data_IF_541576539234
#
_entry.id   IF_541576539234
#
_cell.length_a   1.000
_cell.length_b   1.000
_cell.length_c   1.000
_cell.angle_alpha   90.00
_cell.angle_beta   90.00
_cell.angle_gamma   90.00
#
_symmetry.space_group_name_H-M   'P 1'
#
loop_
_entity.id
_entity.type
_entity.pdbx_description
1 polymer ?
#
# COMPACT_ATOMS: atom_id res chain seq x y z
N UNK A 1 -19.33 0.31 -12.73
CA UNK A 1 -18.18 -0.10 -12.52
C UNK A 1 -18.15 -1.01 -10.87
N UNK A 2 -17.97 -2.54 -11.03
CA UNK A 2 -18.60 -3.31 -9.50
C UNK A 2 -17.70 -2.17 -8.61
N UNK A 3 -16.44 -1.64 -8.43
CA UNK A 3 -15.82 -0.83 -7.76
C UNK A 3 -16.45 0.28 -7.52
N UNK A 4 -16.77 0.75 -8.45
CA UNK A 4 -18.53 1.97 -8.38
C UNK A 4 -19.89 1.44 -6.98
N UNK A 5 -20.11 0.51 -7.67
CA UNK A 5 -21.07 0.04 -7.28
C UNK A 5 -21.19 -0.75 -5.67
N UNK A 6 -19.89 -1.45 -5.20
CA UNK A 6 -19.80 -1.42 -3.74
C UNK A 6 -18.77 -0.45 -3.09
N UNK A 7 -18.08 0.29 -3.55
CA UNK A 7 -17.36 1.57 -3.00
C UNK A 7 -18.31 2.44 -2.49
N UNK A 8 -18.82 3.03 -3.49
CA UNK A 8 -19.66 3.87 -3.45
C UNK A 8 -18.97 5.25 -4.12
N UNK A 9 -19.56 6.43 -4.45
CA UNK A 9 -18.84 7.23 -5.53
C UNK A 9 -18.32 8.16 -4.04
N UNK A 10 -18.40 8.25 -3.03
CA UNK A 10 -17.73 9.41 -1.78
C UNK A 10 -16.62 8.44 -1.49
N UNK A 11 -16.38 7.23 -1.21
CA UNK A 11 -14.69 6.54 -1.11
C UNK A 11 -13.94 6.31 -2.48
N UNK A 12 -14.47 6.75 -3.96
CA UNK A 12 -13.59 7.03 -4.80
C UNK A 12 -13.56 8.47 -4.57
N UNK A 13 -14.21 9.59 -4.58
CA UNK A 13 -13.96 10.60 -4.61
C UNK A 13 -13.27 11.55 -3.32
N UNK A 14 -12.81 10.42 -2.24
CA UNK A 14 -11.95 11.13 -1.55
C UNK A 14 -10.49 11.16 -2.11
N UNK A 15 -10.10 10.28 -2.66
CA UNK A 15 -8.74 10.63 -3.12
C UNK A 15 -8.31 11.13 -4.17
N UNK A 16 -9.56 11.91 -4.67
CA UNK A 16 -9.25 12.78 -5.72
C UNK A 16 -8.58 13.84 -5.65
N UNK A 17 -7.98 14.40 -6.32
CA UNK A 17 -6.67 15.94 -5.05
C UNK A 17 -7.30 17.01 -5.73
N UNK A 18 -8.49 17.50 -6.40
CA UNK A 18 -8.46 18.39 -6.93
C UNK A 18 -10.74 18.34 -7.28
N UNK A 19 -11.57 19.49 -7.07
CA UNK A 19 -12.65 19.70 -7.15
C UNK A 19 -13.52 18.88 -8.37
N UNK A 20 -14.07 18.09 -8.57
CA UNK A 20 -14.73 18.05 -9.53
C UNK A 20 -16.27 17.09 -8.76
N UNK A 21 -17.14 17.59 -10.31
CA UNK A 21 -18.75 17.35 -9.53
C UNK A 21 -18.93 15.75 -9.73
N UNK A 22 -20.08 14.88 -8.84
CA UNK A 22 -20.13 13.71 -8.79
C UNK A 22 -20.45 13.24 -10.45
N UNK A 23 -20.99 13.88 -11.04
CA UNK A 23 -21.60 13.72 -12.76
C UNK A 23 -20.41 13.75 -13.53
N UNK A 24 -19.50 14.34 -13.78
CA UNK A 24 -18.46 14.49 -14.24
C UNK A 24 -17.95 12.69 -14.26
N UNK A 25 -17.04 13.20 -12.39
CA UNK A 25 -16.58 11.51 -12.28
C UNK A 25 -17.47 10.58 -12.65
N UNK A 26 -18.81 10.13 -12.47
CA UNK A 26 -19.25 8.92 -13.33
C UNK A 26 -19.21 8.58 -14.67
N UNK A 27 -19.36 9.88 -15.17
CA UNK A 27 -18.99 9.64 -16.42
C UNK A 27 -18.03 9.57 -17.13
N UNK A 28 -16.77 10.01 -16.44
CA UNK A 28 -15.71 9.18 -16.49
C UNK A 28 -14.94 7.90 -16.76
N UNK A 29 -15.87 7.17 -15.44
CA UNK A 29 -15.75 5.84 -14.86
C UNK A 29 -16.52 5.25 -15.55
N UNK A 30 -17.60 5.48 -15.78
CA UNK A 30 -18.46 4.51 -16.95
C UNK A 30 -17.60 4.84 -18.47
N UNK A 31 -16.61 5.83 -18.88
CA UNK A 31 -16.22 5.51 -20.19
C UNK A 31 -15.33 4.96 -19.91
N UNK A 32 -14.37 4.78 -18.86
CA UNK A 32 -13.00 3.48 -18.42
C UNK A 32 -13.67 2.76 -18.69
N UNK A 33 -14.71 2.06 -17.87
CA UNK A 33 -15.67 0.80 -18.11
C UNK A 33 -16.15 0.43 -19.72
N UNK A 34 -16.76 0.81 -20.69
CA UNK A 34 -16.60 0.83 -21.43
C UNK A 34 -15.52 0.46 -22.85
N UNK A 35 -14.25 1.32 -22.22
CA UNK A 35 -13.27 1.11 -22.87
C UNK A 35 -12.27 1.03 -21.90
N UNK A 36 -11.88 0.00 -21.45
CA UNK A 36 -10.46 -0.69 -20.01
C UNK A 36 -9.40 -0.33 -20.56
N UNK A 37 -9.22 -0.47 -21.39
CA UNK A 37 -7.56 -0.43 -22.29
C UNK A 37 -7.35 1.27 -22.32
N UNK A 38 -8.38 2.60 -22.63
CA UNK A 38 -7.81 3.48 -22.81
C UNK A 38 -6.60 4.01 -21.58
N UNK A 39 -5.77 4.73 -22.41
CA UNK A 39 -4.80 5.23 -21.76
C UNK A 39 -5.46 6.84 -21.18
N UNK A 40 -5.32 7.43 -19.59
CA UNK A 40 -5.30 8.18 -19.49
C UNK A 40 -4.24 9.92 -20.59
N UNK A 41 -5.23 10.71 -20.91
CA UNK A 41 -4.48 11.72 -22.06
C UNK A 41 -4.51 12.86 -21.25
N UNK A 42 -4.96 13.30 -19.66
CA UNK A 42 -4.59 14.12 -18.80
C UNK A 42 -3.86 13.46 -17.30
N UNK A 43 -3.96 14.37 -16.70
CA UNK A 43 -3.53 14.39 -15.02
C UNK A 43 -4.59 13.80 -14.35
N UNK A 44 -5.97 14.84 -14.66
CA UNK A 44 -7.13 14.43 -14.22
C UNK A 44 -7.49 13.20 -14.26
N UNK A 45 -7.65 12.50 -15.76
CA UNK A 45 -8.09 11.40 -15.53
C UNK A 45 -7.06 10.15 -15.23
N UNK A 46 -5.82 10.09 -14.70
CA UNK A 46 -4.90 9.43 -14.49
C UNK A 46 -5.44 9.38 -12.69
N UNK A 47 -5.22 10.34 -12.50
CA UNK A 47 -5.21 10.54 -10.95
C UNK A 47 -7.12 10.01 -10.37
N UNK A 48 -7.70 10.21 -11.20
CA UNK A 48 -8.90 9.49 -11.02
C UNK A 48 -9.05 8.34 -11.27
N UNK A 49 -8.39 7.45 -12.08
CA UNK A 49 -8.38 6.29 -12.47
C UNK A 49 -7.91 5.37 -11.21
N UNK A 50 -6.40 6.38 -10.47
CA UNK A 50 -5.35 6.51 -9.45
C UNK A 50 -7.05 5.94 -8.31
N UNK A 51 -7.42 6.88 -8.18
CA UNK A 51 -8.22 7.05 -6.69
C UNK A 51 -9.36 5.60 -7.20
N UNK A 52 -10.12 4.70 -8.21
CA UNK A 52 -10.37 4.07 -8.36
C UNK A 52 -9.74 2.24 -8.35
N UNK A 53 -8.47 2.52 -8.36
CA UNK A 53 -7.59 1.46 -8.16
C UNK A 53 -7.47 1.41 -6.53
N UNK A 54 -7.09 2.49 -6.01
CA UNK A 54 -6.84 2.74 -4.44
C UNK A 54 -8.32 1.60 -3.67
N UNK A 55 -9.70 2.23 -4.16
CA UNK A 55 -11.13 1.62 -3.33
C UNK A 55 -11.18 0.20 -4.10
N UNK A 56 -10.96 -0.26 -5.14
CA UNK A 56 -10.73 -1.53 -6.11
C UNK A 56 -9.70 -2.52 -5.03
N UNK A 57 -8.67 -1.94 -4.97
CA UNK A 57 -7.43 -2.92 -4.21
C UNK A 57 -7.72 -3.12 -2.25
N UNK A 58 -8.30 -2.03 -1.60
CA UNK A 58 -9.11 -1.95 -0.64
C UNK A 58 -10.25 -3.23 -0.37
N UNK A 59 -11.04 -3.16 -1.24
CA UNK A 59 -12.06 -3.95 -1.70
C UNK A 59 -11.17 -5.77 -2.15
N UNK A 60 -10.82 -5.47 -2.72
CA UNK A 60 -10.01 -6.88 -2.80
C UNK A 60 -9.55 -7.84 -1.26
N UNK A 61 -8.63 -6.71 -1.05
CA UNK A 61 -8.19 -7.26 0.83
C UNK A 61 -9.35 -7.40 1.32
N UNK A 62 -10.60 -6.59 2.23
CA UNK A 62 -11.70 -6.61 2.43
C UNK A 62 -12.14 -8.21 2.22
N UNK A 63 -12.23 -8.32 1.00
CA UNK A 63 -12.91 -10.15 -0.16
C UNK A 63 -12.23 -10.74 0.77
N UNK A 64 -10.65 -10.81 0.15
CA UNK A 64 -9.89 -12.11 0.59
C UNK A 64 -9.87 -12.20 2.06
N UNK A 65 -10.18 -11.13 3.12
CA UNK A 65 -9.64 -11.64 4.70
C UNK A 65 -11.01 -12.26 4.71
N UNK A 66 -12.11 -12.26 3.96
CA UNK A 66 -13.22 -12.65 4.15
C UNK A 66 -13.60 -13.64 3.80
N UNK A 67 -12.78 -14.33 2.75
CA UNK A 67 -12.42 -15.75 2.02
C UNK A 67 -11.43 -16.69 3.25
N UNK A 68 -10.26 -16.01 3.88
CA UNK A 68 -9.81 -16.43 3.97
C UNK A 68 -10.02 -16.70 6.33
N UNK A 69 -10.57 -17.46 5.61
CA UNK A 69 -11.19 -17.60 7.37
C UNK A 69 -10.77 -19.11 7.89
N UNK A 70 -10.38 -19.05 9.27
CA UNK A 70 -10.77 -20.28 9.97
C UNK A 70 -11.83 -21.49 9.56
N UNK A 71 -11.58 -23.08 9.04
CA UNK A 71 -12.68 -23.17 9.33
C UNK A 71 -14.20 -23.36 9.51
N UNK A 72 -15.01 -22.63 9.27
CA UNK A 72 -16.55 -22.71 9.62
C UNK A 72 -17.15 -24.13 9.99
N UNK A 73 -17.39 -25.07 10.93
CA UNK A 73 -17.90 -25.90 11.27
C UNK A 73 -17.19 -27.60 11.94
N UNK A 74 -15.67 -27.54 11.71
CA UNK A 74 -15.49 -28.68 12.51
C UNK A 74 -15.42 -28.77 14.03
N UNK A 75 -15.79 -29.46 14.84
CA UNK A 75 -16.08 -29.82 16.26
C UNK A 75 -14.94 -29.75 16.54
N UNK A 76 -13.77 -28.99 16.75
CA UNK A 76 -12.80 -28.77 17.84
C UNK A 76 -13.03 -29.40 19.12
N UNK A 77 -12.34 -30.28 19.45
CA UNK A 77 -12.71 -30.34 20.95
C UNK A 77 -12.18 -29.43 21.87
N UNK A 78 -13.56 -29.51 22.85
CA UNK A 78 -13.48 -28.47 23.57
C UNK A 78 -12.89 -28.59 25.02
N UNK A 79 -12.10 -28.43 25.22
CA UNK A 79 -11.51 -28.12 27.09
C UNK A 79 -12.70 -27.34 27.78
N UNK A 80 -12.54 -27.24 28.66
CA UNK A 80 -13.47 -26.50 29.46
C UNK A 80 -12.14 -24.67 29.43
N UNK A 81 -11.15 -25.32 29.37
CA UNK A 81 -10.38 -24.07 29.15
C UNK A 81 -10.44 -23.00 28.24
N UNK A 82 -10.79 -23.71 26.97
CA UNK A 82 -11.35 -23.09 25.65
C UNK A 82 -12.76 -21.94 25.75
N UNK A 83 -13.75 -22.26 26.71
CA UNK A 83 -14.74 -21.53 26.98
C UNK A 83 -14.51 -19.75 27.53
N UNK A 84 -13.25 -20.08 28.45
CA UNK A 84 -12.94 -18.86 29.10
C UNK A 84 -12.37 -17.92 27.77
N UNK A 85 -11.78 -18.60 26.43
CA UNK A 85 -10.99 -17.39 25.43
C UNK A 85 -12.18 -17.86 24.65
N UNK A 86 -13.19 -17.15 24.54
CA UNK A 86 -14.41 -16.57 23.43
C UNK A 86 -13.47 -16.11 22.20
N UNK A 87 -12.81 -16.45 21.39
CA UNK A 87 -12.53 -15.94 20.04
C UNK A 87 -13.27 -16.40 19.18
N UNK A 88 -14.22 -15.65 18.89
CA UNK A 88 -15.31 -16.05 17.88
C UNK A 88 -14.50 -16.94 16.76
N UNK A 89 -15.65 -17.87 16.46
CA UNK A 89 -15.45 -18.38 14.83
C UNK A 89 -15.64 -17.41 13.73
N UNK A 90 -14.88 -17.06 12.64
CA UNK A 90 -14.58 -16.71 11.55
C UNK A 90 -13.83 -15.57 11.63
N UNK A 91 -12.91 -15.33 12.50
CA UNK A 91 -11.43 -14.35 12.11
C UNK A 91 -10.69 -14.76 11.20
N UNK A 92 -10.46 -14.11 10.47
CA UNK A 92 -9.59 -13.93 9.37
C UNK A 92 -8.05 -14.56 9.81
N UNK A 93 -7.20 -15.20 8.84
CA UNK A 93 -6.06 -16.19 8.66
C UNK A 93 -5.19 -14.91 8.88
N UNK A 94 -5.65 -13.90 8.15
CA UNK A 94 -4.33 -12.62 7.18
C UNK A 94 -4.42 -11.76 8.62
N UNK A 95 -3.20 -12.18 9.51
CA UNK A 95 -2.50 -10.78 9.93
C UNK A 95 -1.48 -10.22 9.50
N UNK A 96 -1.96 -8.56 9.27
CA UNK A 96 -0.95 -7.69 8.75
C UNK A 96 0.26 -7.36 8.43
N UNK A 97 -0.06 -7.70 10.19
CA UNK A 97 1.53 -7.53 11.39
C UNK A 97 2.80 -8.78 10.64
N UNK A 98 2.46 -9.97 10.60
CA UNK A 98 3.40 -10.89 10.42
C UNK A 98 3.22 -11.10 8.57
N UNK A 99 3.11 -10.11 7.89
CA UNK A 99 3.06 -9.68 6.48
C UNK A 99 4.45 -8.82 6.31
N UNK A 100 5.38 -10.23 5.50
CA UNK A 100 6.66 -9.74 5.33
C UNK A 100 6.87 -9.08 3.49
N UNK A 101 6.00 -9.26 2.84
CA UNK A 101 5.68 -8.62 1.52
C UNK A 101 4.34 -8.99 0.89
N UNK A 102 4.17 -7.92 0.35
CA UNK A 102 2.55 -7.95 -0.38
C UNK A 102 3.12 -7.62 -1.46
N UNK A 103 2.52 -8.83 -2.48
CA UNK A 103 2.92 -8.56 -4.23
C UNK A 103 1.25 -7.97 -4.61
N UNK A 104 1.43 -6.85 -5.50
CA UNK A 104 0.39 -6.30 -6.11
C UNK A 104 0.40 -7.09 -7.67
N UNK A 105 -0.90 -7.27 -8.13
CA UNK A 105 -0.86 -7.90 -9.72
C UNK A 105 -2.11 -7.12 -10.32
N UNK A 106 -2.41 -6.77 -11.34
CA UNK A 106 -3.22 -6.06 -12.28
C UNK A 106 -3.32 -4.79 -13.25
N UNK A 107 -3.68 -5.03 -14.35
CA UNK A 107 -3.24 -4.10 -15.49
C UNK A 107 -2.56 -2.35 -14.79
N UNK A 108 -3.72 -2.03 -13.84
CA UNK A 108 -3.56 -0.27 -13.60
C UNK A 108 -1.98 -0.63 -12.53
N UNK A 109 -1.35 -1.65 -11.80
CA UNK A 109 -0.30 -1.60 -11.01
C UNK A 109 1.18 -2.01 -11.93
N UNK A 110 0.96 -2.90 -13.28
CA UNK A 110 1.82 -3.00 -13.81
C UNK A 110 2.18 -2.33 -14.59
N UNK A 111 0.92 -1.33 -15.28
CA UNK A 111 1.66 -0.31 -16.39
C UNK A 111 0.75 1.43 -15.71
N UNK A 112 1.27 1.27 -14.73
CA UNK A 112 1.72 2.52 -14.19
C UNK A 112 2.97 3.47 -14.35
N UNK A 113 2.17 4.35 -14.74
CA UNK A 113 3.59 5.60 -15.78
C UNK A 113 4.78 5.35 -14.69
N UNK A 114 4.88 5.72 -13.48
CA UNK A 114 5.75 5.78 -12.59
C UNK A 114 5.60 4.29 -11.42
N UNK A 115 6.81 3.55 -10.79
CA UNK A 115 6.30 2.71 -9.79
C UNK A 115 6.13 3.16 -8.31
N UNK A 116 6.30 4.20 -8.28
CA UNK A 116 6.04 5.36 -6.94
C UNK A 116 4.18 5.06 -6.83
N UNK A 117 3.87 5.27 -8.07
CA UNK A 117 2.24 5.36 -8.16
C UNK A 117 1.55 4.38 -7.76
N UNK A 118 2.07 2.83 -8.37
CA UNK A 118 1.94 1.41 -7.71
C UNK A 118 2.32 1.31 -6.49
N UNK A 119 3.22 1.71 -5.66
CA UNK A 119 3.68 1.63 -4.55
C UNK A 119 2.51 2.74 -3.56
N UNK A 120 2.44 3.34 -3.79
CA UNK A 120 1.43 4.40 -3.00
C UNK A 120 0.41 3.98 -3.26
N UNK A 121 -0.52 3.50 -4.25
CA UNK A 121 -1.84 2.60 -4.45
C UNK A 121 -1.98 1.74 -3.56
N UNK A 122 -0.83 0.78 -3.30
CA UNK A 122 -1.08 -0.60 -2.63
C UNK A 122 -0.62 0.08 -1.01
N UNK A 123 0.25 1.02 -0.76
CA UNK A 123 0.16 1.33 0.72
C UNK A 123 -0.77 2.05 1.18
N UNK A 124 -1.45 3.01 -0.07
CA UNK A 124 -3.09 3.82 0.38
C UNK A 124 -4.38 2.36 0.85
N UNK A 125 -4.11 1.26 0.00
CA UNK A 125 -5.08 0.96 -0.20
C UNK A 125 -5.06 -0.23 1.07
N UNK A 126 -4.24 -1.18 1.00
CA UNK A 126 -3.37 -2.48 1.82
C UNK A 126 -2.94 -1.83 3.36
N UNK A 127 -3.01 -1.12 3.41
CA UNK A 127 -2.34 -0.26 4.88
C UNK A 127 -1.49 -1.08 5.84
N UNK A 128 -0.30 -1.46 5.02
CA UNK A 128 0.44 -2.59 5.67
C UNK A 128 1.29 -1.81 7.40
N UNK A 129 1.55 -2.77 7.80
CA UNK A 129 1.50 -2.53 9.69
C UNK A 129 3.18 -2.64 9.43
N UNK A 130 3.78 -2.32 10.33
CA UNK A 130 5.27 -2.53 10.93
C UNK A 130 6.20 -1.92 9.85
N UNK A 131 6.80 -3.45 9.34
CA UNK A 131 7.59 -3.32 7.92
C UNK A 131 7.50 -4.61 7.06
N UNK A 132 7.14 -3.70 5.96
CA UNK A 132 6.42 -4.91 4.56
C UNK A 132 7.26 -4.21 3.48
N UNK A 133 7.69 -5.22 3.17
CA UNK A 133 7.93 -5.41 1.15
C UNK A 133 6.46 -5.45 0.60
N UNK A 134 7.11 -4.51 -0.39
CA UNK A 134 6.18 -4.22 -1.65
C UNK A 134 6.97 -4.87 -3.00
N UNK A 135 6.60 -5.51 -3.54
CA UNK A 135 6.30 -5.93 -4.70
C UNK A 135 5.30 -5.88 -6.13
N UNK A 136 5.81 -5.72 -7.10
CA UNK A 136 4.37 -5.97 -8.54
C UNK A 136 4.76 -7.21 -9.19
N UNK A 137 3.82 -7.21 -10.04
CA UNK A 137 3.94 -8.50 -11.48
C UNK A 137 3.86 -6.63 -12.33
N UNK A 138 5.03 -6.92 -12.64
CA UNK A 138 5.06 -5.64 -13.80
C UNK A 138 4.33 -6.17 -15.41
N UNK A 139 4.55 -7.15 -15.88
CA UNK A 139 3.75 -7.29 -17.07
C UNK A 139 2.70 -8.33 -17.01
N UNK A 140 2.03 -8.28 -15.57
CA UNK A 140 0.74 -8.99 -15.63
C UNK A 140 0.19 -10.38 -15.89
N UNK A 141 1.78 -11.29 -15.85
CA UNK A 141 1.80 -12.25 -16.13
C UNK A 141 1.51 -13.52 -15.65
N UNK A 142 1.49 -13.09 -14.05
CA UNK A 142 1.36 -14.38 -13.08
C UNK A 142 0.17 -15.46 -13.13
N UNK A 143 -0.72 -14.46 -13.21
CA UNK A 143 -1.76 -15.69 -13.36
C UNK A 143 -1.58 -17.29 -14.48
N UNK A 144 -0.67 -16.58 -15.50
CA UNK A 144 -1.41 -17.49 -16.93
C UNK A 144 0.48 -18.11 -16.66
N UNK A 145 1.49 -17.88 -16.27
CA UNK A 145 2.67 -18.02 -15.37
C UNK A 145 2.14 -19.89 -14.78
N UNK A 146 1.33 -19.67 -13.91
CA UNK A 146 0.46 -20.46 -13.07
C UNK A 146 0.25 -21.89 -14.35
N UNK A 147 -0.25 -21.72 -14.76
CA UNK A 147 -0.53 -22.61 -16.33
C UNK A 147 0.40 -23.19 -17.08
N UNK A 148 1.78 -22.50 -17.52
CA UNK A 148 2.69 -22.95 -17.94
C UNK A 148 3.88 -23.16 -17.48
N UNK A 149 3.72 -23.00 -16.15
CA UNK A 149 4.03 -24.38 -14.82
C UNK A 149 4.02 -25.64 -15.13
N UNK A 150 3.07 -25.90 -15.35
CA UNK A 150 2.45 -27.45 -15.76
C UNK A 150 3.17 -27.80 -17.01
N UNK A 151 3.32 -27.56 -17.98
CA UNK A 151 4.22 -27.63 -19.32
C UNK A 151 5.27 -27.29 -19.40
N UNK A 152 6.65 -26.34 -18.63
CA UNK A 152 7.48 -26.00 -18.43
C UNK A 152 7.75 -25.23 -16.96
N UNK A 153 8.30 -25.75 -16.25
CA UNK A 153 8.00 -25.47 -15.04
C UNK A 153 9.43 -24.21 -14.92
N UNK A 154 10.24 -24.62 -15.46
CA UNK A 154 11.91 -24.03 -15.59
C UNK A 154 12.18 -22.73 -16.46
N UNK A 155 11.21 -22.33 -17.72
CA UNK A 155 10.08 -21.33 -18.48
C UNK A 155 9.50 -20.33 -17.55
N UNK A 156 8.48 -21.37 -16.99
CA UNK A 156 7.73 -20.04 -16.02
C UNK A 156 8.38 -19.63 -15.23
N UNK A 157 9.58 -20.58 -14.19
CA UNK A 157 10.24 -19.75 -13.42
C UNK A 157 11.25 -18.99 -13.77
N UNK A 158 11.54 -18.87 -14.74
CA UNK A 158 12.53 -17.84 -14.94
C UNK A 158 11.79 -16.64 -15.44
N UNK A 159 10.84 -16.57 -16.22
CA UNK A 159 9.73 -15.32 -16.52
C UNK A 159 9.58 -14.70 -15.06
N UNK A 160 8.87 -15.82 -14.13
CA UNK A 160 8.46 -15.05 -12.87
C UNK A 160 9.48 -14.39 -12.43
N UNK A 161 10.64 -14.40 -11.72
CA UNK A 161 11.82 -14.43 -11.37
C UNK A 161 12.39 -13.01 -12.14
N UNK A 162 12.74 -13.03 -12.96
CA UNK A 162 13.10 -12.11 -14.40
C UNK A 162 12.39 -11.18 -14.42
N UNK A 163 11.19 -11.22 -15.07
CA UNK A 163 10.52 -10.25 -16.05
C UNK A 163 8.77 -9.89 -14.75
N UNK A 164 8.62 -10.86 -14.02
CA UNK A 164 7.46 -10.92 -13.55
C UNK A 164 7.66 -9.85 -11.84
N UNK A 165 8.02 -10.41 -11.12
CA UNK A 165 8.71 -9.93 -9.78
C UNK A 165 9.47 -8.86 -9.40
N UNK A 166 8.91 -7.60 -9.86
CA UNK A 166 9.46 -6.17 -9.16
C UNK A 166 9.38 -5.60 -7.97
N UNK A 167 10.44 -5.89 -7.23
CA UNK A 167 10.91 -5.22 -5.98
C UNK A 167 10.37 -3.79 -5.82
N UNK A 168 9.07 -3.32 -5.74
CA UNK A 168 9.40 -1.87 -5.29
C UNK A 168 9.69 -0.84 -3.78
N UNK A 169 9.79 -1.68 -3.26
CA UNK A 169 11.06 -1.64 -1.80
C UNK A 169 9.98 -2.00 -0.99
N UNK A 170 10.80 -1.12 0.34
CA UNK A 170 9.89 -1.18 1.55
C UNK A 170 9.38 -0.33 2.29
N UNK A 171 8.31 -0.17 2.75
CA UNK A 171 7.27 0.71 3.61
C UNK A 171 7.21 -0.09 5.23
N UNK A 172 7.72 1.25 6.44
CA UNK A 172 7.58 1.00 7.49
C UNK A 172 6.71 2.10 7.72
N UNK A 173 5.45 1.75 8.71
CA UNK A 173 4.48 2.35 8.97
C UNK A 173 3.92 1.84 10.48
N UNK A 174 4.43 2.68 11.59
CA UNK A 174 4.04 2.68 12.77
C UNK A 174 2.31 2.57 12.76
N UNK A 175 2.03 1.60 13.69
CA UNK A 175 0.88 1.52 14.44
C UNK A 175 -0.25 2.01 15.33
N UNK A 176 -0.59 3.97 14.99
CA UNK A 176 -1.29 4.51 16.22
C UNK A 176 -1.73 5.09 15.55
N UNK A 177 -2.30 6.23 16.01
CA UNK A 177 -3.06 7.42 16.15
C UNK A 177 -2.16 8.90 16.43
N UNK A 178 -2.53 10.05 16.26
CA UNK A 178 -1.84 11.01 16.67
C UNK A 178 -2.90 12.46 15.77
N UNK A 179 -2.17 13.72 15.91
CA UNK A 179 -2.34 14.83 15.74
C UNK A 179 -1.41 15.34 14.26
N UNK A 180 -2.22 15.74 13.31
CA UNK A 180 -0.96 15.80 12.16
C UNK A 180 -0.15 17.04 12.89
N UNK A 181 1.13 16.55 12.43
CA UNK A 181 2.43 16.93 12.83
C UNK A 181 3.32 16.58 14.20
N UNK A 182 1.96 16.18 15.09
CA UNK A 182 2.55 15.35 16.01
C UNK A 182 3.52 14.25 15.70
N UNK A 183 4.72 14.46 17.41
CA UNK A 183 5.81 13.46 16.90
C UNK A 183 4.81 11.99 16.87
N UNK A 184 5.32 10.85 15.92
CA UNK A 184 5.10 9.68 15.56
C UNK A 184 6.28 8.89 16.40
N UNK A 185 7.14 8.33 15.95
CA UNK A 185 8.38 8.10 15.96
C UNK A 185 9.96 9.13 15.64
N UNK A 186 11.12 8.64 16.15
CA UNK A 186 12.30 8.86 15.64
C UNK A 186 12.71 7.58 14.71
N UNK A 187 13.75 8.20 13.83
CA UNK A 187 14.34 6.87 13.13
C UNK A 187 15.58 6.91 12.85
N UNK A 188 16.53 6.15 12.88
CA UNK A 188 18.25 6.12 12.40
C UNK A 188 18.44 5.33 11.10
N UNK A 189 18.53 5.03 10.15
CA UNK A 189 18.70 4.33 8.80
C UNK A 189 20.29 4.40 8.89
N UNK A 190 20.67 2.98 8.96
CA UNK A 190 22.48 2.87 8.43
C UNK A 190 22.61 2.27 7.50
N UNK A 191 22.99 3.04 5.88
CA UNK A 191 22.93 2.36 5.00
C UNK A 191 24.38 1.62 4.70
N UNK A 192 24.98 0.70 3.57
CA UNK A 192 25.75 0.31 3.10
C UNK A 192 27.11 0.89 3.76
N UNK A 193 27.12 2.23 2.82
CA UNK A 193 28.35 3.12 2.96
C UNK A 193 29.08 3.74 4.34
N UNK A 194 28.03 2.77 4.94
CA UNK A 194 27.61 3.37 6.92
C UNK A 194 27.67 4.67 6.99
N UNK A 195 26.99 5.59 6.12
CA UNK A 195 26.47 6.73 6.09
C UNK A 195 24.72 6.27 7.45
N UNK A 196 24.63 7.48 7.95
CA UNK A 196 23.43 7.34 8.97
C UNK A 196 22.56 8.62 8.40
N UNK A 197 21.22 8.58 8.15
CA UNK A 197 20.22 8.95 8.21
C UNK A 197 19.42 9.04 9.40
N UNK A 198 19.35 9.98 10.02
CA UNK A 198 18.19 10.19 11.51
C UNK A 198 17.48 11.44 11.29
N UNK A 199 16.44 11.25 11.89
CA UNK A 199 14.93 11.86 11.95
C UNK A 199 13.75 11.73 12.81
N UNK A 200 13.26 12.79 12.38
CA UNK A 200 11.70 12.27 12.97
C UNK A 200 10.97 12.18 12.28
N UNK A 201 10.24 11.09 12.26
CA UNK A 201 8.79 10.95 11.66
C UNK A 201 7.19 11.16 12.47
N UNK A 202 6.91 12.06 11.95
CA UNK A 202 5.54 12.87 12.39
C UNK A 202 3.92 12.41 11.78
N UNK A 203 3.61 12.35 12.63
CA UNK A 203 1.79 12.15 11.89
C UNK A 203 1.37 13.05 11.06
N UNK A 204 0.98 12.23 10.00
CA UNK A 204 0.27 13.08 8.95
C UNK A 204 1.58 13.08 7.58
N UNK A 205 2.89 12.63 7.79
CA UNK A 205 3.48 12.53 6.76
C UNK A 205 4.01 11.46 6.32
N UNK A 206 4.83 11.29 5.09
CA UNK A 206 5.19 10.45 4.18
C UNK A 206 6.90 11.33 3.99
N UNK A 207 7.69 9.92 3.80
CA UNK A 207 9.33 10.21 3.62
C UNK A 207 9.46 9.06 2.52
N UNK A 208 10.21 9.26 1.79
CA UNK A 208 10.64 8.67 0.83
C UNK A 208 12.26 8.92 0.96
N UNK A 209 13.00 7.59 1.28
CA UNK A 209 14.43 7.71 1.11
C UNK A 209 14.80 6.89 0.71
N UNK A 210 15.75 7.52 -0.75
CA UNK A 210 16.05 6.03 -1.79
C UNK A 210 17.17 4.87 -1.42
N UNK A 211 16.40 4.13 -1.49
CA UNK A 211 17.73 2.89 -1.36
C UNK A 211 17.07 1.86 -2.33
N UNK A 212 18.56 1.36 -3.48
CA UNK A 212 18.23 1.05 -4.37
C UNK A 212 17.87 -0.45 -4.25
N UNK A 213 17.46 -1.39 -5.29
CA UNK A 213 17.57 -2.83 -5.15
C UNK A 213 17.56 -3.40 -5.21
N UNK A 214 19.51 -3.71 -5.37
CA UNK A 214 20.48 -4.43 -4.85
C UNK A 214 20.79 -3.96 -3.68
N UNK A 215 20.30 -2.77 -2.85
CA UNK A 215 21.00 -1.89 -1.30
C UNK A 215 19.65 -2.74 -0.16
N UNK A 216 20.72 -3.20 0.98
CA UNK A 216 19.58 -3.08 2.39
C UNK A 216 20.41 -2.26 3.27
N UNK A 217 19.48 -2.05 4.25
CA UNK A 217 20.09 -0.85 5.22
C UNK A 217 19.26 -1.71 6.65
N UNK A 218 20.15 -0.97 7.66
CA UNK A 218 19.45 -1.31 9.05
C UNK A 218 18.79 -0.04 9.32
N UNK A 219 17.46 0.11 9.62
CA UNK A 219 16.49 0.97 10.41
C UNK A 219 16.38 0.46 12.25
N UNK A 220 16.41 1.32 12.48
CA UNK A 220 15.82 1.61 14.08
C UNK A 220 15.28 2.80 14.18
N UNK A 221 13.99 2.55 14.70
CA UNK A 221 12.60 3.34 15.19
C UNK A 221 12.19 3.28 16.50
N UNK A 222 11.87 4.44 16.77
CA UNK A 222 11.66 4.70 18.27
C UNK A 222 10.44 5.31 18.48
N UNK A 223 9.03 4.62 18.15
CA UNK A 223 8.10 4.95 18.63
C UNK A 223 7.45 5.80 19.79
N UNK A 224 6.63 6.76 20.14
CA UNK A 224 6.61 7.49 21.17
C UNK A 224 5.46 6.30 22.04
N UNK A 225 5.16 6.51 23.46
CA UNK A 225 4.33 5.71 24.21
C UNK A 225 3.46 5.04 23.46
N UNK A 226 2.64 5.45 22.62
CA UNK A 226 1.26 4.81 22.35
C UNK A 226 0.94 4.27 20.60
N UNK A 227 2.44 4.43 20.25
CA UNK A 227 2.71 3.59 18.79
C UNK A 227 3.00 2.52 18.53
N UNK A 228 2.68 1.53 18.01
CA UNK A 228 3.64 0.14 17.66
C UNK A 228 4.11 0.23 16.61
N UNK A 229 5.27 -1.07 16.49
CA UNK A 229 5.93 -1.32 15.45
C UNK A 229 6.42 -2.99 15.15
N UNK A 230 5.45 -3.32 15.76
CA UNK A 230 4.96 -5.08 16.17
C UNK A 230 5.85 -5.94 16.93
N UNK A 231 6.62 -4.91 18.00
CA UNK A 231 7.18 -5.25 19.39
C UNK A 231 6.47 -5.22 20.57
N UNK A 232 5.34 -4.15 20.67
CA UNK A 232 4.28 -3.14 21.39
C UNK A 232 4.82 -2.05 21.95
N UNK A 233 4.22 -1.46 22.31
CA UNK A 233 3.88 0.40 21.90
C UNK A 233 4.82 1.37 22.91
N UNK A 234 5.67 1.74 22.19
CA UNK A 234 6.72 2.41 22.46
C UNK A 234 7.64 1.60 22.65
N UNK A 235 7.86 0.44 22.14
CA UNK A 235 9.15 -0.60 22.22
C UNK A 235 9.98 0.04 21.04
N UNK A 236 11.30 0.13 21.13
CA UNK A 236 12.11 0.34 20.33
C UNK A 236 12.14 -1.14 19.06
N UNK A 237 12.53 -0.93 17.66
CA UNK A 237 12.55 -1.84 16.84
C UNK A 237 13.84 -2.12 15.53
N UNK A 238 14.60 -2.98 15.58
CA UNK A 238 15.25 -2.40 14.96
C UNK A 238 15.25 -3.90 13.90
N UNK A 239 15.39 -3.86 12.47
CA UNK A 239 14.98 -4.59 11.34
C UNK A 239 15.69 -3.95 10.14
N UNK A 240 16.06 -4.83 9.04
CA UNK A 240 17.11 -4.97 8.25
C UNK A 240 15.82 -4.63 6.70
N UNK A 241 16.45 -3.31 6.06
CA UNK A 241 15.32 -3.37 5.11
C UNK A 241 15.62 -3.32 3.60
N UNK A 242 15.24 -3.70 3.09
CA UNK A 242 15.47 -3.87 1.08
C UNK A 242 15.13 -3.03 0.47
N UNK A 243 16.14 -2.34 -0.24
CA UNK A 243 15.48 -1.51 -1.30
C UNK A 243 14.43 -1.80 -2.64
N UNK A 244 14.26 -1.22 -3.68
CA UNK A 244 13.85 -1.57 -4.73
C UNK A 244 13.68 -0.63 -5.82
N UNK A 245 13.14 -0.64 -6.60
CA UNK A 245 12.93 0.81 -7.75
C UNK A 245 12.23 2.07 -7.12
N UNK A 246 11.80 2.06 -6.07
CA UNK A 246 11.28 3.10 -5.44
C UNK A 246 12.24 2.86 -4.61
N UNK A 247 12.47 2.11 -3.30
CA UNK A 247 12.94 2.41 -2.09
C UNK A 247 12.61 2.01 -0.81
N UNK A 248 12.90 3.21 0.12
CA UNK A 248 12.36 3.45 1.59
C UNK A 248 11.06 3.83 1.74
N UNK A 249 9.83 3.56 2.22
CA UNK A 249 8.84 4.79 2.57
C UNK A 249 8.84 4.76 4.21
N UNK A 250 8.99 5.57 4.41
CA UNK A 250 8.19 6.02 5.83
C UNK A 250 6.75 6.50 5.77
N UNK A 251 6.16 6.04 6.48
CA UNK A 251 4.44 6.24 6.42
C UNK A 251 3.57 6.69 7.94
N UNK A 252 4.00 7.75 8.26
CA UNK A 252 3.86 7.81 9.58
C UNK A 252 2.09 9.18 9.37
N UNK A 253 1.00 7.93 8.15
CA UNK A 253 0.08 8.83 8.29
C UNK A 253 -1.07 7.89 9.55
N UNK A 254 -0.60 7.07 10.14
CA UNK A 254 -1.42 6.76 11.12
C UNK A 254 -1.79 5.40 10.57
N UNK A 255 -2.04 4.82 11.14
CA UNK A 255 -2.84 3.09 11.36
C UNK A 255 -3.93 3.00 11.97
N UNK A 256 -5.51 2.66 11.47
CA UNK A 256 -6.08 2.92 10.44
C UNK A 256 -5.49 4.56 9.73
N UNK A 257 -5.76 4.27 8.20
CA UNK A 257 -5.55 5.81 7.21
C UNK A 257 -6.87 6.23 7.40
N UNK A 258 -6.62 7.97 8.35
CA UNK A 258 -7.69 8.81 8.40
C UNK A 258 -7.90 9.72 7.32
N UNK A 259 -8.51 9.86 6.36
CA UNK A 259 -8.47 10.77 5.76
C UNK A 259 -9.84 11.94 5.88
N UNK A 260 -9.66 13.06 6.21
CA UNK A 260 -10.57 14.17 6.29
C UNK A 260 -11.47 14.09 5.52
N UNK A 261 -12.79 14.46 6.47
CA UNK A 261 -13.91 14.83 5.61
C UNK A 261 -13.79 16.14 5.00
N UNK A 262 -14.04 17.32 5.68
CA UNK A 262 -13.39 18.31 4.66
C UNK A 262 -12.93 18.32 3.56
N UNK A 263 -13.45 19.11 2.69
CA UNK A 263 -12.91 18.79 1.37
C UNK A 263 -11.42 19.19 0.85
N UNK A 264 -11.51 20.45 1.71
CA UNK A 264 -9.66 21.48 1.24
C UNK A 264 -8.80 20.88 2.39
N UNK A 265 -9.18 20.09 3.20
CA UNK A 265 -8.10 19.92 3.88
C UNK A 265 -7.91 18.41 3.16
N UNK A 266 -8.49 17.56 3.07
CA UNK A 266 -8.22 16.40 2.50
C UNK A 266 -7.70 17.10 1.14
N UNK A 267 -8.26 17.54 -0.04
CA UNK A 267 -7.28 17.76 -1.00
C UNK A 267 -5.82 18.40 -0.71
N UNK A 268 -5.73 19.19 0.40
CA UNK A 268 -4.25 19.70 0.66
C UNK A 268 -3.37 18.60 1.22
N UNK A 269 -4.44 17.77 2.01
CA UNK A 269 -3.24 16.68 2.33
C UNK A 269 -3.14 15.05 1.70
N UNK A 270 -3.78 15.22 0.56
CA UNK A 270 -3.90 14.19 -0.52
C UNK A 270 -2.27 14.89 -1.66
N UNK A 271 -2.01 16.51 -1.33
CA UNK A 271 -1.32 16.96 -2.43
C UNK A 271 0.12 17.06 -1.62
N UNK A 272 0.02 17.42 -0.24
CA UNK A 272 1.51 17.09 0.45
C UNK A 272 2.13 15.69 -0.12
N UNK A 273 1.09 15.04 0.59
CA UNK A 273 1.80 13.39 0.02
C UNK A 273 2.46 13.44 -1.17
N UNK A 274 1.61 13.58 -2.51
CA UNK A 274 1.94 13.60 -3.85
C UNK A 274 3.25 14.36 -3.52
N UNK A 275 3.39 15.16 -3.24
CA UNK A 275 4.80 15.95 -3.86
C UNK A 275 5.83 15.50 -3.02
N UNK A 276 5.69 15.22 -1.48
CA UNK A 276 6.62 14.43 -0.54
C UNK A 276 6.96 12.74 -1.34
N UNK A 277 6.93 12.44 -2.38
CA UNK A 277 7.07 11.07 -2.84
C UNK A 277 7.18 11.52 -4.32
N UNK A 278 7.00 12.60 -4.95
CA UNK A 278 7.11 13.28 -6.45
C UNK A 278 5.91 12.27 -7.21
N UNK A 279 5.00 12.03 -6.62
CA UNK A 279 3.98 11.14 -7.50
C UNK A 279 3.57 11.21 -8.56
N UNK A 280 3.37 12.40 -8.96
CA UNK A 280 3.31 13.49 -10.40
C UNK A 280 3.80 14.69 -9.97
N UNK A 281 5.07 14.26 -11.37
CA UNK A 281 5.67 15.17 -11.45
C UNK A 281 5.43 16.57 -12.41
N UNK A 282 5.37 17.57 -11.53
CA UNK A 282 5.43 19.21 -12.23
C UNK A 282 5.68 19.19 -13.48
N UNK A 283 5.45 18.89 -14.67
CA UNK A 283 6.11 19.37 -16.36
C UNK A 283 6.57 20.46 -16.07
N UNK A 284 7.95 20.73 -16.04
CA UNK A 284 8.20 22.09 -16.08
C UNK A 284 7.79 22.29 -17.63
N UNK A 285 6.99 23.79 -17.97
CA UNK A 285 7.36 24.32 -19.31
C UNK A 285 8.51 24.33 -19.47
N UNK A 286 9.60 23.79 -20.79
CA UNK A 286 10.77 24.08 -21.21
C UNK A 286 10.77 25.53 -21.27
N UNK A 287 11.89 26.16 -20.72
CA UNK A 287 12.01 27.21 -21.45
C UNK A 287 12.36 27.50 -22.47
#
# INVERSE_FOLDING_TARGET
>A
SNVLAEAGLANIMRWVPFTIDEQTLRNRIKNKMVRPTTIPQTLDELQIEHAIAREALRLALIHHKSLATALKGIQQERTISDVFEQQQSGKTLIDMLKLDLIVGSGGILSHAPRRIQSMLMMVDAYEPLGVTRLSVDSIFMMPHLGVLSAIDEKAATDVFVRDCMVYLGTCVAPIGQGKDGERCADYAITFPDGRIDKGQLSFGDLRLVPLASDQKASITIQPVKQVNLGAGAGVSVTREVQGGVVGLLLDGRGRPLQLSTDHDVRVAALKKWYQAVDLYPVLSAEK
#
